data_IF_959734377573
#
_entry.id   IF_959734377573
#
_cell.length_a   1.000
_cell.length_b   1.000
_cell.length_c   1.000
_cell.angle_alpha   90.00
_cell.angle_beta   90.00
_cell.angle_gamma   90.00
#
_symmetry.space_group_name_H-M   'P 1'
#
loop_
_entity.id
_entity.type
_entity.pdbx_description
1 polymer ?
#
# COMPACT_ATOMS: atom_id res chain seq x y z
N UNK A 1 -6.34 -4.45 8.88
CA UNK A 1 -6.27 -3.54 7.64
C UNK A 1 -7.64 -3.56 6.28
N UNK A 2 -8.07 -4.64 6.19
CA UNK A 2 -9.41 -4.80 5.43
C UNK A 2 -10.39 -4.15 5.76
N UNK A 3 -10.87 -4.33 7.42
CA UNK A 3 -12.08 -3.70 7.95
C UNK A 3 -11.79 -1.74 7.47
N UNK A 4 -10.50 -1.61 7.65
CA UNK A 4 -9.88 0.38 7.96
C UNK A 4 -10.39 0.58 6.25
N UNK A 5 -10.13 -0.24 5.19
CA UNK A 5 -10.17 -0.06 4.09
C UNK A 5 -12.01 0.04 3.86
N UNK A 6 -12.95 -0.92 4.36
CA UNK A 6 -14.14 -0.51 3.85
C UNK A 6 -14.69 0.84 4.67
N UNK A 7 -13.88 0.65 6.04
CA UNK A 7 -14.52 2.27 6.55
C UNK A 7 -14.20 3.29 5.77
N UNK A 8 -13.03 3.67 5.10
CA UNK A 8 -12.40 4.56 4.63
C UNK A 8 -13.20 5.08 3.06
N UNK A 9 -14.26 3.62 2.78
CA UNK A 9 -15.03 3.54 1.34
C UNK A 9 -16.36 4.43 2.09
N UNK A 10 -16.65 3.93 3.02
CA UNK A 10 -17.75 4.70 3.29
C UNK A 10 -17.57 6.26 4.11
N UNK A 11 -16.93 6.39 4.80
CA UNK A 11 -16.47 7.60 4.95
C UNK A 11 -16.27 8.56 4.07
N UNK A 12 -15.46 8.24 2.74
CA UNK A 12 -15.61 8.77 1.65
C UNK A 12 -17.02 9.51 0.97
N UNK A 13 -17.81 7.87 0.77
CA UNK A 13 -19.17 8.08 0.27
C UNK A 13 -20.12 9.15 1.73
N UNK A 14 -19.75 9.24 2.79
CA UNK A 14 -20.63 10.09 3.53
C UNK A 14 -19.82 11.38 4.05
N UNK A 15 -18.87 11.28 3.59
CA UNK A 15 -17.98 13.01 3.36
C UNK A 15 -18.55 13.87 2.09
N UNK A 16 -18.56 12.96 0.94
CA UNK A 16 -18.74 14.03 -0.35
C UNK A 16 -20.26 14.21 -0.67
N UNK A 17 -21.26 12.91 0.02
CA UNK A 17 -22.49 13.54 0.40
C UNK A 17 -22.74 14.64 1.35
N UNK A 18 -22.15 14.70 2.66
CA UNK A 18 -22.46 16.03 3.20
C UNK A 18 -21.83 17.16 2.54
N UNK A 19 -20.64 16.95 1.84
CA UNK A 19 -20.20 18.24 1.25
C UNK A 19 -21.10 18.54 0.14
N UNK A 20 -21.33 17.84 -0.37
CA UNK A 20 -22.61 18.13 -1.82
C UNK A 20 -23.71 19.19 -1.61
N UNK A 21 -23.80 19.13 -0.02
CA UNK A 21 -24.85 20.14 0.36
C UNK A 21 -23.97 21.35 0.90
N UNK A 22 -22.86 21.37 1.07
CA UNK A 22 -22.36 22.70 0.94
C UNK A 22 -22.55 23.55 -0.58
N UNK A 23 -23.02 24.86 -0.61
CA UNK A 23 -22.79 25.78 -1.85
C UNK A 23 -21.93 26.00 -2.30
N UNK A 24 -20.35 26.05 -1.84
CA UNK A 24 -19.58 26.48 -2.16
C UNK A 24 -18.56 25.28 -2.56
N UNK A 25 -18.98 24.00 -2.50
CA UNK A 25 -18.54 23.02 -3.07
C UNK A 25 -18.45 22.44 -4.36
N UNK A 26 -17.56 22.53 -5.35
CA UNK A 26 -17.70 22.28 -6.51
C UNK A 26 -17.69 20.93 -6.82
N UNK A 27 -17.82 19.93 -5.82
CA UNK A 27 -17.39 18.75 -5.95
C UNK A 27 -18.87 17.94 -5.95
N UNK A 28 -19.14 16.92 -7.04
CA UNK A 28 -20.48 16.79 -7.15
C UNK A 28 -20.36 15.20 -5.93
N UNK A 29 -21.64 15.06 -5.24
CA UNK A 29 -22.00 14.08 -4.85
C UNK A 29 -21.64 12.41 -5.41
N UNK A 30 -20.46 11.83 -4.44
CA UNK A 30 -20.36 10.13 -4.90
C UNK A 30 -21.24 9.36 -4.54
N UNK A 31 -22.35 8.63 -6.04
CA UNK A 31 -23.48 8.07 -5.63
C UNK A 31 -23.07 6.51 -4.89
N UNK A 32 -23.43 6.53 -4.32
CA UNK A 32 -23.38 4.78 -3.84
C UNK A 32 -23.87 4.04 -4.85
N UNK A 33 -23.14 3.11 -5.80
CA UNK A 33 -22.97 2.28 -6.15
C UNK A 33 -22.91 0.34 -5.88
N UNK A 34 -24.12 0.17 -5.57
CA UNK A 34 -23.77 -1.35 -5.13
C UNK A 34 -22.70 -2.40 -5.62
N UNK A 35 -22.91 -2.30 -7.07
CA UNK A 35 -22.30 -3.31 -7.71
C UNK A 35 -20.22 -2.51 -7.76
N UNK A 36 -20.55 -1.03 -7.25
CA UNK A 36 -19.12 -0.83 -7.40
C UNK A 36 -18.21 -0.93 -6.55
N UNK A 37 -19.49 -1.07 -5.30
CA UNK A 37 -18.78 -1.31 -3.79
C UNK A 37 -18.46 -2.97 -3.70
N UNK A 38 -19.14 -3.98 -4.28
CA UNK A 38 -19.17 -5.38 -4.24
C UNK A 38 -18.13 -5.49 -5.27
N UNK A 39 -17.08 -5.24 -6.32
CA UNK A 39 -16.44 -4.96 -6.99
C UNK A 39 -15.20 -4.34 -6.30
N UNK A 40 -14.94 -3.84 -5.25
CA UNK A 40 -14.43 -3.11 -4.64
C UNK A 40 -13.92 -4.22 -3.23
N UNK A 41 -14.96 -5.01 -2.68
CA UNK A 41 -14.75 -5.75 -1.45
C UNK A 41 -14.06 -7.14 -2.08
N UNK A 42 -13.99 -7.44 -3.46
CA UNK A 42 -13.92 -8.32 -4.26
C UNK A 42 -12.03 -8.15 -5.01
N UNK A 43 -12.16 -6.59 -4.91
CA UNK A 43 -10.62 -6.20 -5.28
C UNK A 43 -10.41 -6.50 -7.08
N UNK A 44 -11.88 -6.44 -7.72
CA UNK A 44 -12.01 -6.58 -9.02
C UNK A 44 -12.02 -5.17 -9.56
N UNK A 45 -12.07 -4.06 -8.96
CA UNK A 45 -12.26 -3.00 -9.61
C UNK A 45 -11.70 -2.99 -11.07
N UNK A 46 -10.66 -3.39 -11.31
CA UNK A 46 -8.98 -3.03 -12.66
C UNK A 46 -10.18 -3.65 -13.76
N UNK A 47 -10.76 -4.99 -13.27
CA UNK A 47 -11.41 -5.70 -14.23
C UNK A 47 -12.77 -4.91 -14.56
N UNK A 48 -13.47 -4.27 -14.02
CA UNK A 48 -14.61 -3.50 -14.46
C UNK A 48 -14.61 -2.18 -14.73
N UNK A 49 -15.66 -1.71 -15.39
CA UNK A 49 -15.70 -0.10 -15.67
C UNK A 49 -16.12 0.76 -14.81
N UNK A 50 -16.14 0.50 -13.26
CA UNK A 50 -16.31 1.23 -12.04
C UNK A 50 -14.86 1.94 -12.52
N UNK A 51 -14.99 2.87 -11.91
CA UNK A 51 -14.28 4.13 -10.90
C UNK A 51 -13.80 3.86 -9.87
N UNK A 52 -12.34 3.48 -8.69
CA UNK A 52 -12.57 3.65 -7.62
C UNK A 52 -13.12 4.74 -6.91
N UNK A 53 -13.64 4.61 -5.71
CA UNK A 53 -14.23 5.74 -4.96
C UNK A 53 -13.40 7.32 -4.52
N UNK A 54 -11.80 6.38 -4.17
CA UNK A 54 -10.86 7.10 -4.04
C UNK A 54 -9.46 6.40 -5.31
N UNK A 55 -9.31 7.73 -5.91
CA UNK A 55 -7.66 7.20 -6.72
C UNK A 55 -7.14 6.28 -5.87
N UNK A 56 -6.43 6.81 -4.93
CA UNK A 56 -5.88 6.34 -4.13
C UNK A 56 -5.46 4.67 -4.04
N UNK A 57 -6.84 3.90 -3.95
CA UNK A 57 -7.20 2.84 -4.05
C UNK A 57 -6.74 2.04 -4.81
N UNK A 58 -6.69 2.10 -5.93
CA UNK A 58 -5.74 1.38 -6.64
C UNK A 58 -4.64 0.41 -6.29
N UNK A 59 -3.94 1.27 -5.79
CA UNK A 59 -2.34 0.86 -5.21
C UNK A 59 -3.00 -0.74 -4.38
N UNK A 60 -3.50 -0.35 -3.74
CA UNK A 60 -3.84 -1.90 -2.35
C UNK A 60 -4.40 -2.91 -3.19
N UNK A 61 -5.17 -2.29 -4.89
CA UNK A 61 -5.66 -3.76 -5.45
C UNK A 61 -4.27 -4.53 -6.00
N UNK A 62 -3.29 -3.74 -7.05
CA UNK A 62 -1.90 -4.04 -7.11
C UNK A 62 -1.55 -4.72 -5.89
N UNK A 63 -1.14 -4.16 -4.25
CA UNK A 63 -0.95 -5.07 -3.55
C UNK A 63 -1.60 -6.39 -3.17
N UNK A 64 -2.64 -6.70 -3.19
CA UNK A 64 -3.88 -7.62 -3.16
C UNK A 64 -3.51 -8.70 -4.26
N UNK A 65 -3.52 -8.46 -5.67
CA UNK A 65 -3.10 -9.63 -6.50
C UNK A 65 -1.45 -10.00 -6.35
N UNK A 66 -0.26 -9.06 -5.92
CA UNK A 66 0.93 -9.45 -5.54
C UNK A 66 0.85 -10.83 -4.56
N UNK A 67 -0.06 -10.61 -3.14
CA UNK A 67 -0.24 -11.25 -2.33
C UNK A 67 -0.87 -12.72 -2.48
N UNK A 68 -1.72 -12.22 -3.73
CA UNK A 68 -2.15 -13.93 -3.70
C UNK A 68 -1.63 -14.65 -4.71
N UNK A 69 -0.60 -13.53 -5.74
CA UNK A 69 0.15 -14.55 -6.49
C UNK A 69 1.39 -14.90 -5.92
N UNK A 70 2.04 -14.33 -5.07
CA UNK A 70 3.26 -14.98 -4.31
C UNK A 70 2.37 -16.04 -3.43
N UNK A 71 1.68 -16.09 -3.11
CA UNK A 71 0.75 -16.80 -2.10
C UNK A 71 0.87 -18.27 -2.94
N UNK A 72 0.52 -18.17 -3.94
CA UNK A 72 0.04 -19.34 -4.89
C UNK A 72 1.76 -19.67 -5.17
N UNK A 73 2.74 -19.30 -5.89
CA UNK A 73 3.93 -19.61 -6.06
C UNK A 73 4.88 -20.08 -5.28
N UNK A 74 4.87 -20.08 -3.82
CA UNK A 74 5.31 -20.70 -2.45
C UNK A 74 4.68 -22.26 -1.75
N UNK A 75 3.34 -21.60 -2.58
CA UNK A 75 2.54 -23.29 -2.07
C UNK A 75 2.47 -24.38 -3.49
N UNK A 76 3.00 -23.73 -4.78
CA UNK A 76 3.24 -24.83 -5.57
C UNK A 76 4.28 -25.68 -5.52
N UNK A 77 5.77 -25.10 -4.97
CA UNK A 77 7.10 -25.37 -5.43
C UNK A 77 8.37 -24.53 -4.01
N UNK A 78 8.56 -25.65 -3.60
CA UNK A 78 9.67 -25.35 -2.94
C UNK A 78 11.16 -24.95 -3.34
N UNK A 79 11.26 -25.62 -4.71
CA UNK A 79 12.68 -25.40 -4.91
C UNK A 79 12.91 -24.29 -5.80
N UNK A 80 14.38 -23.51 -5.30
CA UNK A 80 14.99 -22.47 -5.90
C UNK A 80 14.96 -22.09 -6.94
N UNK A 81 15.13 -23.12 -8.18
CA UNK A 81 15.22 -22.90 -9.59
C UNK A 81 13.54 -22.40 -9.85
N UNK A 82 13.06 -23.03 -9.24
CA UNK A 82 11.47 -22.31 -9.77
C UNK A 82 11.28 -21.29 -9.40
N UNK A 83 11.07 -20.60 -7.86
CA UNK A 83 11.18 -18.98 -7.42
C UNK A 83 11.46 -18.59 -8.03
N UNK A 84 13.15 -18.58 -8.02
CA UNK A 84 14.13 -18.25 -9.42
C UNK A 84 13.65 -17.84 -11.23
N UNK A 85 13.19 -18.87 -11.08
CA UNK A 85 12.40 -18.82 -13.29
C UNK A 85 11.21 -17.98 -13.10
N UNK A 86 10.58 -18.27 -11.94
CA UNK A 86 9.13 -17.13 -11.53
C UNK A 86 9.81 -15.83 -11.68
N UNK A 87 10.30 -15.89 -10.79
CA UNK A 87 10.79 -14.37 -10.19
C UNK A 87 11.41 -13.36 -11.83
N UNK A 88 12.36 -13.99 -12.59
CA UNK A 88 12.71 -13.27 -13.78
C UNK A 88 11.30 -13.17 -15.06
N UNK A 89 10.83 -14.19 -14.65
CA UNK A 89 9.54 -14.13 -15.91
C UNK A 89 8.63 -13.19 -15.28
N UNK A 90 8.36 -13.40 -14.30
CA UNK A 90 7.32 -11.99 -13.67
C UNK A 90 7.44 -11.07 -13.67
N UNK A 91 9.09 -10.73 -13.71
CA UNK A 91 9.45 -9.26 -13.55
C UNK A 91 9.60 -9.04 -15.40
N UNK A 92 9.99 -10.30 -15.63
CA UNK A 92 9.87 -9.61 -17.71
C UNK A 92 8.38 -9.03 -17.88
N UNK A 93 7.30 -9.79 -17.56
CA UNK A 93 5.87 -9.51 -17.31
C UNK A 93 5.71 -7.66 -17.42
N UNK A 94 6.50 -7.22 -17.08
CA UNK A 94 6.10 -5.50 -16.73
C UNK A 94 6.65 -5.09 -17.73
N UNK A 95 6.94 -5.71 -19.02
CA UNK A 95 7.78 -5.31 -20.49
C UNK A 95 6.33 -5.21 -21.33
N UNK A 96 5.10 -6.22 -21.22
CA UNK A 96 3.93 -6.55 -22.21
C UNK A 96 3.45 -5.42 -22.07
N UNK A 97 2.88 -4.83 -22.76
CA UNK A 97 2.06 -3.40 -22.83
C UNK A 97 -0.11 -4.15 -22.61
N UNK A 98 -0.35 -4.87 -21.83
CA UNK A 98 -1.34 -4.94 -21.32
C UNK A 98 -2.70 -3.61 -21.70
N UNK A 99 -4.06 -3.44 -21.69
CA UNK A 99 -4.68 -2.57 -21.49
C UNK A 99 -4.81 -2.27 -20.00
N UNK A 100 -5.11 -1.25 -19.14
CA UNK A 100 -5.66 -0.97 -18.37
C UNK A 100 -4.07 -1.93 -17.29
N UNK A 101 -2.86 -1.84 -17.84
CA UNK A 101 -1.88 -2.47 -17.18
C UNK A 101 -1.39 -1.82 -15.87
N UNK A 102 -1.60 -0.16 -15.85
CA UNK A 102 -1.23 0.70 -14.69
C UNK A 102 -2.40 -0.15 -13.21
N UNK A 103 -3.17 -0.67 -13.46
CA UNK A 103 -3.50 -1.44 -12.44
C UNK A 103 -3.60 -2.46 -12.02
N UNK A 104 -2.74 -3.42 -12.76
CA UNK A 104 -2.25 -4.96 -12.62
C UNK A 104 -0.45 -5.22 -11.91
N UNK A 105 -0.79 -5.93 -11.23
CA UNK A 105 0.60 -6.45 -10.63
C UNK A 105 1.62 -6.43 -11.52
N UNK A 106 1.33 -7.05 -13.00
CA UNK A 106 2.34 -7.15 -13.88
C UNK A 106 3.10 -5.62 -14.14
N UNK A 107 2.48 -4.94 -14.25
CA UNK A 107 3.06 -3.77 -14.52
C UNK A 107 4.04 -3.24 -13.75
N UNK A 108 4.14 -3.15 -12.40
CA UNK A 108 4.88 -3.26 -11.07
C UNK A 108 5.73 -4.59 -10.74
N UNK A 109 5.85 -5.36 -11.96
CA UNK A 109 6.29 -6.74 -11.34
C UNK A 109 7.80 -6.38 -10.39
N UNK A 110 8.51 -5.75 -11.58
CA UNK A 110 10.24 -6.20 -11.46
C UNK A 110 10.50 -4.75 -9.88
N UNK A 111 9.68 -4.52 -9.60
CA UNK A 111 9.89 -3.55 -7.88
C UNK A 111 9.65 -4.59 -7.44
N UNK A 112 8.38 -5.49 -7.44
CA UNK A 112 8.07 -6.34 -6.48
C UNK A 112 9.65 -7.25 -6.21
N UNK A 113 9.64 -8.16 -7.67
CA UNK A 113 10.51 -8.87 -7.28
C UNK A 113 12.34 -8.06 -7.10
N UNK A 114 12.38 -7.12 -6.92
CA UNK A 114 13.62 -6.33 -6.53
C UNK A 114 13.26 -6.51 -4.58
N UNK A 115 12.29 -5.90 -4.48
CA UNK A 115 11.93 -6.42 -2.69
C UNK A 115 12.39 -7.71 -2.52
N UNK A 116 12.19 -8.73 -3.32
CA UNK A 116 12.30 -9.86 -2.71
C UNK A 116 13.16 -10.30 -2.89
N UNK A 117 14.18 -10.03 -4.22
CA UNK A 117 15.95 -10.46 -4.43
C UNK A 117 16.62 -9.65 -3.17
N UNK A 118 16.46 -8.33 -2.36
CA UNK A 118 16.69 -7.73 -1.54
C UNK A 118 16.61 -8.35 -0.02
N UNK A 119 15.76 -9.26 0.23
CA UNK A 119 15.38 -10.13 1.81
C UNK A 119 16.10 -11.24 1.31
N UNK A 120 16.34 -11.75 -0.02
CA UNK A 120 17.32 -13.23 -0.19
C UNK A 120 19.07 -12.50 -0.13
N UNK A 121 19.30 -11.20 -0.50
CA UNK A 121 20.44 -10.91 -0.56
C UNK A 121 20.75 -10.16 0.54
N UNK A 122 20.07 -9.95 1.82
CA UNK A 122 20.35 -9.59 2.94
C UNK A 122 20.19 -11.13 4.17
N UNK A 123 19.73 -12.01 3.46
CA UNK A 123 19.67 -13.07 4.31
C UNK A 123 20.96 -14.32 3.90
N UNK A 124 21.48 -13.73 2.54
CA UNK A 124 22.71 -14.42 2.16
C UNK A 124 23.70 -13.55 1.56
N UNK A 125 24.77 -12.90 2.29
CA UNK A 125 25.49 -11.54 1.48
C UNK A 125 26.00 -12.11 0.62
N UNK A 126 25.87 -13.57 -0.54
CA UNK A 126 26.77 -13.99 -1.82
C UNK A 126 27.01 -12.89 -2.81
N UNK A 127 28.09 -12.76 -3.74
CA UNK A 127 28.19 -11.87 -4.35
C UNK A 127 27.13 -12.42 -5.82
N UNK A 128 26.74 -14.11 -5.82
CA UNK A 128 25.57 -14.31 -6.71
C UNK A 128 24.27 -13.69 -6.62
N UNK A 129 24.16 -13.58 -5.01
CA UNK A 129 22.24 -12.83 -4.93
C UNK A 129 22.21 -11.40 -5.04
N UNK A 130 23.68 -10.76 -5.72
CA UNK A 130 23.68 -9.37 -5.75
C UNK A 130 23.07 -9.18 -7.24
N UNK A 131 23.29 -10.65 -8.46
CA UNK A 131 23.20 -9.93 -9.65
C UNK A 131 21.25 -10.15 -10.42
N UNK A 132 20.76 -10.91 -8.79
CA UNK A 132 19.16 -10.19 -9.07
C UNK A 132 18.76 -9.05 -8.86
N UNK A 133 18.92 -8.46 -7.68
CA UNK A 133 18.66 -6.83 -7.75
C UNK A 133 19.52 -6.05 -8.64
N UNK A 134 20.67 -6.25 -8.93
CA UNK A 134 20.83 -5.29 -10.25
C UNK A 134 19.93 -5.77 -11.59
N UNK A 135 19.38 -6.97 -12.09
CA UNK A 135 18.80 -7.31 -13.12
C UNK A 135 17.63 -6.21 -12.77
N UNK A 136 17.19 -6.17 -11.85
CA UNK A 136 15.85 -5.90 -11.83
C UNK A 136 15.94 -4.33 -11.98
N UNK A 137 16.56 -3.91 -11.05
CA UNK A 137 17.26 -2.33 -11.53
C UNK A 137 17.29 -1.82 -12.22
N UNK A 138 18.19 -2.41 -13.69
CA UNK A 138 18.14 -2.36 -15.31
C UNK A 138 16.81 -2.31 -16.12
N UNK A 139 16.03 -3.18 -15.37
CA UNK A 139 14.83 -3.17 -16.19
C UNK A 139 13.75 -2.25 -16.04
N UNK A 140 13.84 -1.90 -14.27
CA UNK A 140 13.11 -0.72 -13.83
C UNK A 140 13.63 0.62 -14.52
N UNK A 141 15.03 0.75 -14.83
CA UNK A 141 15.70 1.91 -15.46
C UNK A 141 14.67 1.96 -17.09
N UNK A 142 14.75 0.96 -17.48
CA UNK A 142 13.91 0.73 -19.03
C UNK A 142 13.09 1.15 -19.23
N UNK A 143 12.32 0.87 -17.84
CA UNK A 143 10.68 0.68 -18.12
C UNK A 143 10.05 1.70 -17.27
N UNK A 144 10.39 2.62 -16.14
CA UNK A 144 10.01 3.63 -15.78
C UNK A 144 10.83 4.86 -15.47
N UNK A 145 12.36 4.43 -15.74
CA UNK A 145 12.59 5.76 -16.44
C UNK A 145 13.79 5.83 -15.40
N UNK A 146 15.22 6.58 -15.63
CA UNK A 146 16.17 6.73 -14.64
C UNK A 146 15.26 7.47 -12.90
N UNK A 147 14.66 8.19 -12.98
CA UNK A 147 14.57 8.94 -11.75
C UNK A 147 13.79 7.82 -10.48
N UNK A 148 13.11 6.93 -11.33
CA UNK A 148 12.44 5.57 -10.19
C UNK A 148 13.35 4.61 -10.18
N UNK A 149 14.26 4.54 -11.32
CA UNK A 149 15.89 4.16 -10.79
C UNK A 149 16.42 4.45 -9.58
N UNK A 150 16.52 5.78 -9.81
CA UNK A 150 17.44 6.77 -8.56
C UNK A 150 17.32 6.13 -7.03
N UNK A 151 15.59 6.35 -6.92
CA UNK A 151 14.67 6.68 -6.03
C UNK A 151 15.05 4.74 -5.67
N UNK A 152 14.65 4.22 -6.23
CA UNK A 152 14.97 2.54 -5.91
C UNK A 152 16.08 1.84 -5.38
N UNK A 153 17.20 2.36 -6.02
CA UNK A 153 18.65 2.47 -5.72
C UNK A 153 18.89 2.94 -4.78
N UNK A 154 18.52 4.35 -3.95
CA UNK A 154 18.70 4.81 -2.73
C UNK A 154 17.92 4.28 -1.80
N UNK A 155 16.73 3.50 -1.72
CA UNK A 155 15.67 2.52 -0.85
C UNK A 155 16.33 1.40 -0.63
N UNK A 156 16.74 0.73 -1.65
CA UNK A 156 18.05 -0.81 -1.68
C UNK A 156 19.12 -0.16 -0.90
N UNK A 157 19.91 0.87 -0.72
CA UNK A 157 20.90 1.06 0.06
C UNK A 157 20.34 1.53 1.19
N UNK A 158 19.28 1.88 1.73
CA UNK A 158 19.18 2.42 2.79
C UNK A 158 18.52 1.88 3.73
N UNK A 159 17.63 0.30 3.12
CA UNK A 159 17.46 -1.08 3.90
C UNK A 159 18.30 -1.60 4.11
N UNK A 160 19.74 -1.69 3.34
CA UNK A 160 20.44 -2.38 4.09
C UNK A 160 21.64 -1.72 5.51
N UNK A 161 21.53 -0.57 5.11
CA UNK A 161 22.29 0.55 6.04
C UNK A 161 21.42 1.26 7.28
N UNK A 162 20.33 1.74 7.23
CA UNK A 162 19.64 2.37 8.04
C UNK A 162 18.78 1.49 9.14
N UNK A 163 19.37 0.79 10.21
CA UNK A 163 18.76 -0.16 11.08
C UNK A 163 18.39 0.65 12.09
N UNK A 164 18.85 1.93 12.27
CA UNK A 164 17.89 3.00 13.33
C UNK A 164 16.41 3.15 13.36
N UNK A 165 16.05 2.79 14.35
CA UNK A 165 14.55 3.24 14.33
C UNK A 165 14.29 4.53 15.58
N UNK A 166 14.63 5.48 14.51
CA UNK A 166 13.99 6.94 15.23
C UNK A 166 12.80 6.48 15.41
N UNK A 167 12.14 7.20 16.71
CA UNK A 167 10.71 6.99 17.45
C UNK A 167 9.72 7.94 16.70
N UNK A 168 10.12 9.01 16.28
CA UNK A 168 9.13 9.99 15.72
C UNK A 168 8.80 9.72 13.70
N UNK A 169 9.83 8.66 13.41
CA UNK A 169 9.91 7.43 12.25
C UNK A 169 9.25 6.48 11.98
N UNK A 170 9.51 6.06 13.43
CA UNK A 170 8.51 4.77 13.70
C UNK A 170 6.99 4.85 14.15
N UNK A 171 6.90 6.40 14.83
CA UNK A 171 5.20 6.98 15.05
C UNK A 171 4.96 7.22 13.32
N UNK A 172 5.35 7.38 12.71
CA UNK A 172 5.01 7.73 11.09
C UNK A 172 4.99 6.46 10.82
N UNK A 173 5.51 5.48 10.76
CA UNK A 173 5.43 3.96 10.30
C UNK A 173 4.15 3.38 10.84
N UNK A 174 3.91 3.92 12.22
CA UNK A 174 2.63 3.24 12.43
C UNK A 174 1.46 3.85 12.20
N UNK A 175 1.60 5.35 11.38
CA UNK A 175 -0.12 5.60 11.44
C UNK A 175 0.04 5.83 9.37
N UNK A 176 1.18 4.89 9.41
CA UNK A 176 1.12 5.01 7.61
C UNK A 176 0.08 4.61 6.62
N UNK A 177 -0.55 3.70 7.11
CA UNK A 177 -1.55 2.96 6.77
C UNK A 177 -3.06 3.71 6.68
N UNK A 178 -3.79 4.44 8.02
CA UNK A 178 -4.29 5.28 8.07
C UNK A 178 -3.78 6.66 7.24
N UNK A 179 -3.01 7.30 7.29
CA UNK A 179 -2.32 8.11 6.70
C UNK A 179 -2.50 7.97 4.84
N UNK A 180 -2.03 7.03 4.33
CA UNK A 180 -2.04 6.35 3.20
C UNK A 180 -3.76 6.62 2.68
N UNK A 181 -4.66 5.88 3.52
CA UNK A 181 -5.77 5.91 2.89
C UNK A 181 -6.81 7.33 3.10
N UNK A 182 -6.36 8.01 4.13
CA UNK A 182 -7.16 9.32 4.40
C UNK A 182 -6.47 10.53 4.19
N UNK A 183 -5.60 10.82 3.71
CA UNK A 183 -4.44 12.05 3.09
C UNK A 183 -5.53 12.60 2.00
N UNK A 184 -5.86 11.92 1.07
CA UNK A 184 -6.47 12.98 -0.15
C UNK A 184 -7.96 13.15 0.51
N UNK A 185 -8.66 12.48 1.55
CA UNK A 185 -10.21 12.94 1.72
C UNK A 185 -9.40 13.90 2.84
N UNK A 186 -8.87 14.40 3.47
CA UNK A 186 -8.40 15.06 4.36
C UNK A 186 -8.04 16.35 3.88
N UNK A 187 -7.09 16.03 2.46
CA UNK A 187 -6.63 17.63 1.46
C UNK A 187 -8.02 17.90 1.07
N UNK A 188 -8.53 17.53 0.25
CA UNK A 188 -9.84 17.81 0.04
C UNK A 188 -11.15 19.02 0.78
N UNK A 189 -11.15 18.08 1.96
CA UNK A 189 -12.15 19.03 3.09
C UNK A 189 -11.17 20.16 3.44
N UNK A 190 -9.84 20.06 3.82
CA UNK A 190 -9.65 20.74 4.36
C UNK A 190 -9.58 22.15 3.57
N UNK A 191 -9.03 21.77 2.45
CA UNK A 191 -9.13 23.28 0.93
C UNK A 191 -10.27 23.65 0.75
N UNK A 192 -11.22 22.67 0.66
CA UNK A 192 -12.66 22.95 0.65
C UNK A 192 -13.06 24.12 1.66
N UNK A 193 -12.91 23.50 3.08
CA UNK A 193 -13.27 24.80 3.86
C UNK A 193 -12.10 26.16 3.85
N UNK A 194 -10.56 26.26 3.58
CA UNK A 194 -10.07 27.06 3.34
C UNK A 194 -10.50 28.29 2.83
N UNK A 195 -10.82 27.30 1.39
CA UNK A 195 -11.16 28.74 0.51
C UNK A 195 -12.61 29.21 0.71
N UNK A 196 -13.21 28.59 1.67
CA UNK A 196 -14.71 29.51 2.04
C UNK A 196 -14.46 30.26 3.15
N UNK A 197 -13.33 30.24 4.46
CA UNK A 197 -12.96 31.21 4.71
C UNK A 197 -12.44 32.14 4.68
N UNK A 198 -11.69 32.02 3.42
CA UNK A 198 -11.31 32.70 2.44
C UNK A 198 -10.02 33.35 2.79
N UNK A 199 -9.49 32.23 3.40
CA UNK A 199 -7.71 31.90 3.74
C UNK A 199 -7.22 32.13 2.53
N UNK A 200 -6.24 33.43 2.35
CA UNK A 200 -5.45 33.52 0.82
C UNK A 200 -4.35 33.45 1.30
N UNK A 201 -3.49 32.36 1.61
CA UNK A 201 -2.08 32.02 1.91
C UNK A 201 -1.47 32.20 0.06
N UNK A 202 -1.77 32.38 -0.90
CA UNK A 202 -1.09 32.07 -2.11
C UNK A 202 0.23 32.69 -2.67
N UNK A 203 0.61 33.46 -1.28
CA UNK A 203 2.08 33.83 -1.24
C UNK A 203 3.07 32.78 -0.59
N UNK A 204 2.36 32.01 0.48
CA UNK A 204 2.86 31.25 1.36
C UNK A 204 2.85 29.85 0.96
N UNK A 205 2.82 29.25 -0.15
CA UNK A 205 3.06 27.59 -0.44
C UNK A 205 3.47 26.94 0.19
N UNK A 206 4.88 27.38 1.01
CA UNK A 206 5.50 26.10 1.44
C UNK A 206 4.68 25.91 2.69
N UNK A 207 4.68 27.29 3.56
CA UNK A 207 3.71 27.10 4.90
C UNK A 207 2.64 26.32 4.99
N UNK A 208 1.67 26.75 3.95
CA UNK A 208 0.38 25.93 3.70
C UNK A 208 0.42 24.85 3.41
N UNK A 209 1.56 24.32 2.46
CA UNK A 209 1.52 22.85 2.27
C UNK A 209 2.09 22.07 3.60
N UNK A 210 2.88 22.47 4.70
CA UNK A 210 3.41 22.48 5.93
C UNK A 210 2.21 21.80 6.52
N UNK A 211 0.90 23.22 7.03
CA UNK A 211 -0.26 22.85 7.22
C UNK A 211 -1.06 21.61 7.17
N UNK A 212 -1.21 21.44 5.50
CA UNK A 212 -1.82 20.35 5.07
C UNK A 212 -1.41 19.21 5.46
N UNK A 213 0.20 18.91 5.09
CA UNK A 213 0.64 17.35 5.91
C UNK A 213 0.48 17.68 7.41
N UNK A 214 0.69 18.66 8.12
CA UNK A 214 -0.01 18.22 9.66
C UNK A 214 -1.42 18.13 10.02
N UNK A 215 -2.32 18.99 9.15
CA UNK A 215 -3.79 18.24 9.24
C UNK A 215 -4.02 16.65 8.89
N UNK A 216 -3.13 16.04 7.72
CA UNK A 216 -3.68 14.97 7.09
C UNK A 216 -3.10 14.11 8.68
N UNK A 217 -1.14 14.18 8.60
CA UNK A 217 -1.06 13.74 9.97
C UNK A 217 -1.74 13.22 11.15
N UNK A 218 -2.24 14.29 11.77
CA UNK A 218 -3.46 14.77 13.06
C UNK A 218 -4.77 13.87 12.62
N UNK A 219 -5.08 13.87 11.54
CA UNK A 219 -6.51 12.88 10.87
C UNK A 219 -6.17 11.99 11.03
N UNK A 220 -5.07 11.17 10.24
CA UNK A 220 -4.61 9.99 9.93
C UNK A 220 -4.55 9.37 11.62
N UNK A 221 -3.91 9.96 12.55
CA UNK A 221 -3.78 9.35 13.42
C UNK A 221 -5.01 9.45 14.26
N UNK A 222 -5.86 10.45 14.47
CA UNK A 222 -7.19 10.08 14.70
C UNK A 222 -8.02 8.91 14.44
N UNK A 223 -7.75 8.39 13.06
CA UNK A 223 -8.51 7.21 12.27
C UNK A 223 -7.35 6.07 12.90
N UNK A 224 -6.08 5.76 13.02
CA UNK A 224 -5.63 5.06 13.55
C UNK A 224 -5.64 4.46 14.71
N UNK A 225 -5.99 5.57 15.88
CA UNK A 225 -6.60 5.21 17.01
C UNK A 225 -7.73 4.45 17.32
N UNK A 226 -8.64 5.22 16.76
CA UNK A 226 -10.00 4.62 16.28
C UNK A 226 -10.60 3.30 15.77
N UNK A 227 -9.92 4.08 14.28
CA UNK A 227 -10.42 2.41 13.44
C UNK A 227 -9.67 1.56 13.10
N UNK A 228 -7.99 1.80 12.98
CA UNK A 228 -7.07 0.76 12.10
C UNK A 228 -6.36 -0.18 13.51
N UNK A 229 -5.97 0.73 14.39
CA UNK A 229 -5.68 -0.13 15.91
C UNK A 229 -6.94 -1.32 16.49
N UNK A 230 -8.46 -0.42 16.38
CA UNK A 230 -8.91 -1.84 17.05
C UNK A 230 -9.13 -2.62 15.80
N UNK A 231 -9.12 -2.05 14.63
CA UNK A 231 -9.65 -3.60 13.48
C UNK A 231 -8.40 -4.28 13.89
N UNK A 232 -6.89 -4.28 13.92
CA UNK A 232 -5.67 -4.67 13.68
C UNK A 232 -6.21 -5.80 15.35
N UNK A 233 -6.48 -5.30 16.30
CA UNK A 233 -6.36 -6.15 17.36
C UNK A 233 -7.65 -7.17 17.70
N UNK A 234 -8.81 -6.74 16.46
CA UNK A 234 -9.92 -7.94 16.46
C UNK A 234 -9.46 -8.94 15.66
N UNK A 235 -8.36 -8.42 14.33
CA UNK A 235 -7.95 -9.41 13.28
C UNK A 235 -7.43 -10.53 14.54
N UNK A 236 -6.56 -10.15 15.26
CA UNK A 236 -5.36 -11.15 15.48
C UNK A 236 -6.64 -12.48 16.61
N UNK A 237 -7.68 -11.74 16.93
CA UNK A 237 -8.08 -12.88 17.77
C UNK A 237 -8.93 -14.08 16.62
N UNK A 238 -9.07 -13.83 15.64
CA UNK A 238 -10.02 -14.89 14.60
C UNK A 238 -8.79 -15.68 14.06
N UNK A 239 -7.47 -15.50 13.92
CA UNK A 239 -6.22 -16.31 13.16
C UNK A 239 -5.39 -16.93 14.16
N UNK A 240 -5.49 -16.00 15.56
CA UNK A 240 -4.51 -16.70 16.77
C UNK A 240 -5.25 -17.58 17.60
N UNK A 241 -6.51 -18.27 17.89
CA UNK A 241 -7.04 -19.25 18.21
C UNK A 241 -5.70 -20.49 18.21
N UNK A 242 -4.53 -20.39 18.45
CA UNK A 242 -3.38 -21.55 17.77
C UNK A 242 -3.68 -22.52 19.52
N UNK A 243 -4.02 -23.11 19.23
CA UNK A 243 -3.87 -24.68 19.90
C UNK A 243 -2.86 -24.75 21.11
N UNK A 244 -2.95 -24.52 22.35
CA UNK A 244 -2.31 -24.50 23.59
C UNK A 244 -2.12 -26.14 24.14
N UNK A 245 -2.90 -27.11 23.21
CA UNK A 245 -2.61 -28.33 23.94
C UNK A 245 -1.65 -29.47 23.33
N UNK A 246 -0.81 -29.33 22.11
CA UNK A 246 -0.06 -30.63 21.76
C UNK A 246 1.68 -30.43 21.83
N UNK A 247 1.88 -29.18 22.63
CA UNK A 247 3.32 -28.67 22.29
C UNK A 247 3.68 -28.92 23.27
N UNK A 248 3.28 -29.31 24.49
CA UNK A 248 3.85 -29.64 25.44
C UNK A 248 4.31 -30.92 25.94
N UNK A 249 3.51 -31.97 24.85
CA UNK A 249 3.54 -33.21 25.05
C UNK A 249 5.03 -33.81 24.31
N UNK A 250 5.46 -33.11 23.25
CA UNK A 250 6.33 -33.33 22.74
C UNK A 250 8.10 -33.34 23.50
N UNK A 251 7.74 -32.32 24.54
CA UNK A 251 9.09 -32.03 25.43
C UNK A 251 9.30 -33.24 26.60
N UNK A 252 7.98 -33.93 26.80
CA UNK A 252 8.01 -34.86 27.99
C UNK A 252 8.04 -36.07 27.45
N UNK A 253 8.17 -36.79 26.03
CA UNK A 253 8.57 -38.07 25.44
C UNK A 253 10.34 -38.07 25.24
N UNK A 254 11.25 -37.10 25.99
CA UNK A 254 13.02 -36.72 25.39
C UNK A 254 13.33 -36.87 26.58
N UNK A 255 13.15 -37.30 27.80
CA UNK A 255 13.84 -37.57 28.75
C UNK A 255 14.15 -39.08 28.78
#
# INVERSE_FOLDING_TARGET
>A
MIRAYYIAILLTIALFKILSYIPSFNGSAIAFVPGQFIAHILYVIPFTKYPFYMHVFWTLCVEFQFYLLIGVIYFLSDSPLYKFIFLVLFSLSSLIPFSNSYYLVLNYAAIFALGISLVTLYKNRNWQNIMLPVFFLILIAFKFGIPIFILLLLCSIAVFYFTLIIKPLAFLGDISYSLYLTHTLTLIVFSGISKRLHIDLSHYKLFWLIIEVLVAALFAYIFYLLIEKPSLRLSKHIFYKKTKGSLLQTRLNLK
#
